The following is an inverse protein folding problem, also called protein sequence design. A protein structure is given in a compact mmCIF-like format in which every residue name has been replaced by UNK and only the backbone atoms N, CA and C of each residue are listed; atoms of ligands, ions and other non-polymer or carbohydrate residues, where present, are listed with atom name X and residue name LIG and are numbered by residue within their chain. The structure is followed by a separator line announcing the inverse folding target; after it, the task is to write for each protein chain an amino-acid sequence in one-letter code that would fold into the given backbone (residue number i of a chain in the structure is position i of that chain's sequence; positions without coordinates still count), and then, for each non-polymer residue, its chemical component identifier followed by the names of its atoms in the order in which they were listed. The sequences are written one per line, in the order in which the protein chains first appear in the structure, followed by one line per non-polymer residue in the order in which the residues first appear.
data_IF_764831827551
#
_entry.id   IF_764831827551
#
_cell.length_a   1.000
_cell.length_b   1.000
_cell.length_c   1.000
_cell.angle_alpha   90.00
_cell.angle_beta   90.00
_cell.angle_gamma   90.00
#
_symmetry.space_group_name_H-M   'P 1'
#
loop_
_entity.id
_entity.type
_entity.pdbx_description
1 polymer ?
#
# COMPACT_ATOMS: atom_id res chain seq x y z
N UNK A 1 -9.66 -51.26 34.24
CA UNK A 1 -10.61 -51.29 33.11
C UNK A 1 -10.84 -52.54 32.71
N UNK A 2 -12.84 -53.31 33.09
CA UNK A 2 -13.23 -54.34 32.81
C UNK A 2 -12.79 -54.80 31.57
N UNK A 3 -11.89 -55.88 31.14
CA UNK A 3 -11.74 -56.32 30.07
C UNK A 3 -12.37 -57.39 29.89
N UNK A 4 -13.69 -57.11 29.41
CA UNK A 4 -14.84 -58.65 29.33
C UNK A 4 -14.19 -59.48 28.59
N UNK A 5 -14.86 -60.65 29.52
CA UNK A 5 -14.87 -61.90 28.53
C UNK A 5 -16.01 -62.46 27.75
N UNK A 6 -16.50 -62.45 26.43
CA UNK A 6 -17.44 -63.00 26.50
C UNK A 6 -17.48 -64.33 26.25
N UNK A 7 -18.22 -65.17 26.72
CA UNK A 7 -18.49 -66.42 26.83
C UNK A 7 -18.38 -66.86 25.10
N UNK A 8 -18.22 -68.19 25.07
CA UNK A 8 -18.43 -68.67 23.60
C UNK A 8 -19.81 -69.52 23.02
N UNK A 9 -20.23 -68.50 22.36
CA UNK A 9 -21.15 -68.75 21.30
C UNK A 9 -20.82 -70.28 20.30
N UNK A 10 -21.91 -71.20 20.51
CA UNK A 10 -21.76 -71.91 19.31
C UNK A 10 -22.10 -71.74 18.00
N UNK A 11 -20.99 -71.37 17.05
CA UNK A 11 -21.60 -71.13 15.29
C UNK A 11 -22.43 -72.24 15.16
N UNK A 12 -23.61 -72.16 14.34
CA UNK A 12 -24.45 -72.70 13.83
C UNK A 12 -23.56 -74.15 12.70
N UNK A 13 -22.76 -74.21 12.95
CA UNK A 13 -21.78 -75.27 11.81
C UNK A 13 -20.34 -75.77 12.95
N UNK A 14 -20.92 -75.88 14.50
CA UNK A 14 -20.41 -76.49 15.36
C UNK A 14 -19.09 -76.11 15.85
N UNK A 15 -18.28 -74.76 15.43
CA UNK A 15 -17.75 -74.20 15.10
C UNK A 15 -17.49 -73.56 16.66
N UNK A 16 -16.64 -73.55 17.69
CA UNK A 16 -16.97 -72.41 19.41
C UNK A 16 -15.72 -70.93 18.14
N UNK A 17 -16.69 -70.23 19.04
CA UNK A 17 -16.16 -68.59 18.35
C UNK A 17 -15.58 -67.90 19.69
N UNK A 18 -14.60 -67.69 20.27
CA UNK A 18 -13.95 -66.74 21.58
C UNK A 18 -13.17 -64.88 20.91
N UNK A 19 -14.55 -64.24 21.08
CA UNK A 19 -13.93 -62.78 20.76
C UNK A 19 -13.50 -61.72 21.77
N UNK A 20 -12.46 -61.49 21.77
CA UNK A 20 -12.23 -60.04 22.49
C UNK A 20 -12.23 -58.79 21.87
N UNK A 21 -12.90 -58.06 22.66
CA UNK A 21 -13.40 -56.84 22.42
C UNK A 21 -12.60 -55.59 23.96
N UNK A 22 -11.85 -54.32 22.97
CA UNK A 22 -11.51 -53.77 24.00
C UNK A 22 -12.19 -52.29 23.14
N UNK A 23 -12.77 -51.74 24.32
CA UNK A 23 -13.87 -50.60 24.26
C UNK A 23 -12.43 -49.72 24.93
N UNK A 24 -12.68 -48.52 24.21
CA UNK A 24 -12.26 -46.89 24.52
C UNK A 24 -10.29 -47.14 24.64
N UNK A 25 -9.94 -47.47 23.80
CA UNK A 25 -8.35 -48.33 23.98
C UNK A 25 -7.58 -46.91 24.23
N UNK A 26 -6.66 -47.11 24.94
CA UNK A 26 -5.82 -46.22 24.94
C UNK A 26 -4.06 -46.87 24.63
N UNK A 27 -3.33 -46.10 24.93
CA UNK A 27 -1.47 -46.42 24.37
C UNK A 27 -1.14 -47.61 25.62
N UNK A 28 -2.12 -47.89 26.28
CA UNK A 28 -1.67 -48.92 27.91
C UNK A 28 -2.32 -50.53 27.21
N UNK A 29 -2.85 -50.30 26.07
CA UNK A 29 -3.63 -51.26 25.53
C UNK A 29 -2.64 -52.19 24.29
N UNK A 30 -2.13 -51.43 24.27
CA UNK A 30 -0.85 -51.83 22.93
C UNK A 30 0.03 -53.27 23.38
N UNK A 31 0.07 -54.12 22.85
CA UNK A 31 0.91 -55.32 23.11
C UNK A 31 0.11 -56.82 22.47
N UNK A 32 0.79 -57.97 22.80
CA UNK A 32 0.57 -59.02 22.14
C UNK A 32 -0.20 -60.07 23.10
N UNK A 33 -1.53 -59.95 22.83
CA UNK A 33 -2.94 -60.41 23.42
C UNK A 33 -3.13 -61.93 22.69
N UNK A 34 -2.32 -62.92 23.98
CA UNK A 34 -2.53 -64.56 23.48
C UNK A 34 -4.21 -65.01 23.76
N UNK A 35 -4.43 -66.01 22.85
CA UNK A 35 -5.57 -66.85 22.73
C UNK A 35 -4.72 -67.95 22.72
N UNK A 36 -5.44 -69.01 24.48
CA UNK A 36 -4.95 -70.34 24.78
C UNK A 36 -6.12 -71.29 24.71
N UNK A 37 -6.12 -72.05 24.18
CA UNK A 37 -7.01 -73.10 24.03
C UNK A 37 -6.62 -74.22 24.88
N UNK A 38 -7.07 -75.26 25.94
CA UNK A 38 -6.32 -76.83 25.70
C UNK A 38 -8.34 -77.50 26.01
N UNK A 39 -7.74 -78.51 25.45
CA UNK A 39 -8.70 -79.48 25.55
C UNK A 39 -8.16 -80.35 25.96
N UNK A 40 -8.27 -81.31 27.17
CA UNK A 40 -7.59 -82.61 28.19
C UNK A 40 -6.33 -81.92 28.12
N UNK A 41 -5.12 -82.73 27.76
CA UNK A 41 -4.10 -82.55 27.96
C UNK A 41 -3.31 -81.82 26.46
N UNK A 42 -4.02 -81.19 25.86
CA UNK A 42 -2.96 -80.89 24.71
C UNK A 42 -3.69 -79.26 24.44
N UNK A 43 -2.69 -78.40 24.63
CA UNK A 43 -2.86 -77.00 24.20
C UNK A 43 -2.67 -76.21 22.90
N UNK A 44 -3.06 -75.51 22.26
CA UNK A 44 -2.76 -74.60 21.09
C UNK A 44 -2.90 -72.93 21.73
N UNK A 45 -2.00 -72.59 20.82
CA UNK A 45 -1.96 -71.28 21.61
C UNK A 45 -1.28 -70.51 20.04
N UNK A 46 -2.37 -68.53 19.56
CA UNK A 46 -2.00 -68.22 18.96
C UNK A 46 -1.97 -66.73 19.86
N UNK A 47 -1.06 -65.68 18.96
CA UNK A 47 -1.46 -64.52 19.98
C UNK A 47 -1.95 -63.40 18.48
N UNK A 48 -2.33 -62.54 18.66
CA UNK A 48 -2.28 -61.11 18.03
C UNK A 48 -2.04 -59.64 18.54
N UNK A 49 -0.98 -58.80 17.58
CA UNK A 49 -0.60 -57.86 18.20
C UNK A 49 -1.15 -56.89 17.92
N UNK A 50 -2.61 -55.86 18.80
CA UNK A 50 -2.59 -54.88 18.97
C UNK A 50 -1.95 -53.60 19.03
N UNK A 51 -1.75 -52.48 18.16
CA UNK A 51 -1.10 -51.10 18.28
C UNK A 51 -2.24 -49.99 18.52
N UNK A 52 -2.00 -49.23 19.24
CA UNK A 52 -2.85 -48.40 19.23
C UNK A 52 -2.41 -46.56 18.51
N UNK A 53 -2.58 -46.44 17.91
CA UNK A 53 -2.72 -45.15 17.03
C UNK A 53 -3.38 -44.21 17.82
N UNK A 54 -2.47 -42.91 17.94
CA UNK A 54 -2.72 -41.62 18.44
C UNK A 54 -3.50 -41.47 17.01
N UNK A 55 -4.35 -40.82 16.90
CA UNK A 55 -5.05 -40.35 15.66
C UNK A 55 -4.84 -39.09 15.71
N UNK A 56 -4.44 -38.11 14.36
CA UNK A 56 -4.02 -36.78 13.99
C UNK A 56 -5.18 -36.66 13.20
N UNK A 57 -5.32 -35.26 12.96
CA UNK A 57 -5.71 -34.35 12.36
C UNK A 57 -5.45 -33.38 12.03
N UNK A 58 -4.65 -32.99 10.47
CA UNK A 58 -4.59 -31.16 10.32
C UNK A 58 -5.20 -30.81 9.04
N UNK A 59 -5.36 -30.13 9.23
CA UNK A 59 -5.96 -29.27 8.13
C UNK A 59 -5.54 -27.97 7.44
N UNK A 60 -4.55 -27.70 5.98
CA UNK A 60 -3.91 -26.93 5.94
C UNK A 60 -4.68 -25.32 4.99
N UNK A 61 -3.89 -24.44 5.36
CA UNK A 61 -5.04 -23.02 5.19
C UNK A 61 -5.61 -23.52 3.46
N UNK A 62 -6.63 -23.05 3.04
CA UNK A 62 -7.13 -22.92 1.78
C UNK A 62 -8.29 -21.52 1.37
N UNK A 63 -8.27 -20.87 0.62
CA UNK A 63 -8.95 -19.67 0.33
C UNK A 63 -10.32 -20.23 0.69
N UNK A 64 -10.80 -19.53 2.14
CA UNK A 64 -12.14 -19.87 2.59
C UNK A 64 -13.45 -19.37 1.95
N UNK A 65 -13.19 -18.12 0.72
CA UNK A 65 -14.65 -17.39 0.44
C UNK A 65 -14.78 -17.43 -1.11
N UNK A 66 -15.93 -18.16 -1.24
CA UNK A 66 -16.46 -18.19 -2.58
C UNK A 66 -17.34 -17.29 -3.07
N UNK A 67 -17.36 -16.74 -4.67
CA UNK A 67 -18.69 -16.14 -5.04
C UNK A 67 -19.36 -16.89 -5.90
N UNK A 68 -20.53 -16.62 -6.04
CA UNK A 68 -21.61 -17.48 -6.83
C UNK A 68 -22.91 -16.48 -7.18
N UNK A 69 -23.77 -16.85 -8.65
CA UNK A 69 -24.79 -15.97 -8.55
C UNK A 69 -25.98 -17.31 -8.52
N UNK A 70 -27.42 -16.97 -8.06
CA UNK A 70 -28.33 -17.96 -7.74
C UNK A 70 -28.37 -18.66 -9.74
N UNK A 71 -28.34 -20.11 -9.12
CA UNK A 71 -28.75 -21.13 -10.30
C UNK A 71 -27.05 -21.05 -10.79
N UNK A 72 -26.36 -20.73 -9.93
CA UNK A 72 -24.65 -21.58 -10.60
C UNK A 72 -24.68 -23.09 -10.17
N UNK A 73 -24.36 -24.16 -11.03
CA UNK A 73 -24.65 -25.44 -10.97
C UNK A 73 -24.00 -25.98 -9.73
N UNK A 74 -22.61 -25.36 -9.61
CA UNK A 74 -21.70 -25.86 -8.57
C UNK A 74 -20.62 -24.98 -7.77
N UNK A 75 -20.57 -25.16 -6.65
CA UNK A 75 -19.53 -24.28 -5.95
C UNK A 75 -18.72 -25.18 -5.36
N UNK A 76 -17.44 -25.46 -5.03
CA UNK A 76 -16.81 -26.15 -4.14
C UNK A 76 -15.08 -25.69 -4.01
N UNK A 77 -15.27 -26.54 -2.68
CA UNK A 77 -13.98 -26.20 -2.14
C UNK A 77 -13.21 -27.54 -1.31
N UNK A 78 -12.19 -27.74 -1.91
CA UNK A 78 -10.69 -28.43 -1.81
C UNK A 78 -10.25 -28.50 -0.79
N UNK A 79 -10.11 -29.34 0.62
CA UNK A 79 -9.33 -28.98 1.90
C UNK A 79 -8.53 -30.35 1.46
N UNK A 80 -7.39 -30.05 2.24
CA UNK A 80 -6.21 -30.66 2.42
C UNK A 80 -6.39 -31.08 3.97
N UNK A 81 -6.63 -32.38 4.03
CA UNK A 81 -6.79 -32.74 5.28
C UNK A 81 -6.07 -34.38 5.69
N UNK A 82 -5.16 -34.10 6.47
CA UNK A 82 -4.37 -35.43 7.19
C UNK A 82 -4.80 -36.16 8.22
N UNK A 83 -5.41 -36.97 8.05
CA UNK A 83 -6.36 -37.69 9.18
C UNK A 83 -6.23 -39.16 8.97
N UNK A 84 -5.88 -39.56 10.12
CA UNK A 84 -5.74 -40.93 10.45
C UNK A 84 -6.25 -41.85 11.65
N UNK A 85 -7.26 -42.89 11.99
CA UNK A 85 -7.53 -43.29 10.87
C UNK A 85 -8.79 -42.42 10.48
N UNK A 86 -9.75 -42.29 9.18
CA UNK A 86 -10.98 -41.95 8.80
C UNK A 86 -11.83 -41.39 9.78
N UNK A 87 -11.79 -39.91 9.61
CA UNK A 87 -12.35 -39.08 10.92
C UNK A 87 -13.79 -39.39 9.90
N UNK A 88 -14.53 -38.76 10.84
CA UNK A 88 -15.80 -38.24 10.57
C UNK A 88 -16.23 -36.93 10.30
N UNK A 89 -17.14 -36.54 9.45
CA UNK A 89 -17.22 -34.91 8.47
C UNK A 89 -18.37 -34.80 8.47
N UNK A 90 -18.40 -33.38 9.57
CA UNK A 90 -20.09 -33.26 9.57
C UNK A 90 -19.89 -31.70 8.84
N UNK A 91 -21.02 -31.16 8.12
CA UNK A 91 -21.16 -30.15 7.76
C UNK A 91 -22.08 -29.48 8.30
N UNK A 92 -22.09 -27.90 8.60
CA UNK A 92 -23.28 -27.23 8.94
C UNK A 92 -23.34 -26.24 8.35
N UNK A 93 -24.39 -25.50 7.77
CA UNK A 93 -24.87 -24.13 7.58
C UNK A 93 -25.37 -23.17 8.96
N UNK A 94 -24.97 -21.68 8.42
CA UNK A 94 -25.63 -21.13 9.49
C UNK A 94 -25.54 -21.74 10.99
N UNK A 95 -24.86 -22.27 11.57
CA UNK A 95 -24.75 -23.09 12.64
C UNK A 95 -25.62 -24.45 12.65
N UNK A 96 -26.18 -25.14 11.24
CA UNK A 96 -27.15 -26.05 11.36
C UNK A 96 -26.75 -27.64 10.31
N UNK A 97 -26.53 -28.65 10.80
CA UNK A 97 -25.66 -29.83 10.20
C UNK A 97 -26.91 -29.82 8.98
N UNK A 98 -26.55 -29.79 8.24
CA UNK A 98 -26.86 -29.89 6.73
C UNK A 98 -26.30 -31.56 5.98
N UNK A 99 -27.33 -32.25 5.22
CA UNK A 99 -27.21 -33.92 5.08
C UNK A 99 -26.13 -33.97 3.77
N UNK A 100 -25.38 -34.75 4.16
CA UNK A 100 -24.62 -35.55 2.77
C UNK A 100 -25.34 -35.87 1.71
N UNK A 101 -25.67 -35.27 0.29
CA UNK A 101 -26.81 -35.41 -0.36
C UNK A 101 -27.09 -34.92 -1.79
N UNK A 102 -27.25 -34.98 -3.23
CA UNK A 102 -27.39 -34.31 -4.21
C UNK A 102 -27.18 -32.68 -3.91
N UNK A 103 -27.74 -32.26 -2.51
CA UNK A 103 -27.22 -30.53 -3.02
C UNK A 103 -25.75 -30.09 -2.25
N UNK A 104 -25.92 -30.87 -0.65
CA UNK A 104 -24.59 -30.73 -0.38
C UNK A 104 -23.74 -31.94 -0.39
N UNK A 105 -22.24 -31.73 -1.42
CA UNK A 105 -21.99 -33.27 -1.22
C UNK A 105 -20.37 -33.34 -0.80
N UNK A 106 -20.19 -34.25 -0.05
CA UNK A 106 -18.87 -34.31 0.52
C UNK A 106 -18.08 -35.25 0.07
N UNK A 107 -16.62 -35.39 -0.75
CA UNK A 107 -16.18 -36.08 -1.57
C UNK A 107 -14.73 -36.19 -0.90
N UNK A 108 -14.31 -37.45 -0.49
CA UNK A 108 -13.01 -37.68 -0.31
C UNK A 108 -12.04 -38.44 -1.15
N UNK A 109 -10.88 -38.03 -1.67
CA UNK A 109 -9.36 -38.48 -2.27
C UNK A 109 -8.69 -39.41 -1.02
N UNK A 110 -8.34 -40.34 -0.70
CA UNK A 110 -7.73 -41.20 0.28
C UNK A 110 -6.25 -40.59 -0.57
N UNK A 111 -5.98 -40.93 -1.70
CA UNK A 111 -4.87 -40.95 -2.50
C UNK A 111 -4.25 -39.20 -2.08
N UNK A 112 -4.93 -38.34 -2.70
CA UNK A 112 -4.68 -36.85 -2.25
C UNK A 112 -4.65 -36.09 -0.55
N UNK A 113 -4.91 -37.30 -0.31
CA UNK A 113 -5.10 -36.70 1.25
C UNK A 113 -6.34 -35.24 1.21
N UNK A 114 -7.34 -35.17 0.25
CA UNK A 114 -8.17 -34.56 0.24
C UNK A 114 -9.66 -34.91 0.21
N UNK A 115 -10.31 -33.39 0.89
CA UNK A 115 -11.87 -33.21 0.74
C UNK A 115 -12.35 -32.77 0.40
N UNK A 116 -13.29 -32.88 -0.70
CA UNK A 116 -13.96 -31.71 -1.54
C UNK A 116 -15.51 -31.57 -1.36
N UNK A 117 -15.83 -30.33 -0.73
CA UNK A 117 -17.30 -29.72 -0.25
C UNK A 117 -17.53 -29.43 -1.72
N UNK A 118 -18.91 -29.85 -2.24
CA UNK A 118 -19.90 -28.53 -2.57
C UNK A 118 -20.93 -28.87 -2.51
N UNK A 119 -21.29 -27.60 -3.11
CA UNK A 119 -22.86 -27.63 -2.88
C UNK A 119 -23.73 -26.57 -4.39
N UNK A 120 -24.67 -27.66 -4.95
CA UNK A 120 -24.74 -27.76 -6.13
C UNK A 120 -26.18 -26.81 -6.02
N UNK A 121 -26.66 -26.24 -7.40
CA UNK A 121 -27.63 -25.73 -7.81
C UNK A 121 -27.85 -24.66 -6.56
N UNK A 122 -26.87 -23.09 -6.90
CA UNK A 122 -27.26 -22.34 -5.47
C UNK A 122 -28.20 -21.37 -5.69
N UNK A 123 -28.50 -21.32 -4.66
CA UNK A 123 -29.76 -20.26 -4.31
C UNK A 123 -29.63 -19.49 -3.26
N UNK A 124 -30.28 -17.95 -2.92
CA UNK A 124 -30.09 -17.15 -2.04
C UNK A 124 -30.30 -17.74 -0.96
N UNK A 125 -30.65 -18.50 -0.65
CA UNK A 125 -30.44 -19.31 0.82
C UNK A 125 -29.10 -19.72 1.37
N UNK A 126 -28.55 -20.43 -0.05
CA UNK A 126 -27.32 -20.64 0.15
C UNK A 126 -26.42 -19.96 0.89
N UNK A 127 -26.12 -18.27 0.84
CA UNK A 127 -25.29 -17.59 1.13
C UNK A 127 -25.45 -17.55 2.62
N UNK A 128 -23.79 -17.62 3.10
CA UNK A 128 -23.35 -17.30 4.60
C UNK A 128 -22.43 -18.27 4.53
N UNK A 129 -22.51 -18.69 6.22
CA UNK A 129 -20.98 -19.84 6.63
C UNK A 129 -21.05 -20.73 6.66
N UNK A 130 -20.38 -21.73 6.17
CA UNK A 130 -20.52 -23.73 6.36
C UNK A 130 -19.27 -23.49 7.11
N UNK A 131 -19.31 -24.37 8.44
CA UNK A 131 -18.59 -24.79 8.81
C UNK A 131 -18.26 -26.58 8.81
N UNK A 132 -16.80 -26.77 8.05
CA UNK A 132 -16.65 -28.57 7.97
C UNK A 132 -16.08 -28.59 9.14
N UNK A 133 -16.60 -29.81 9.86
CA UNK A 133 -15.97 -30.02 11.15
C UNK A 133 -15.92 -31.77 10.91
N UNK A 134 -14.35 -32.06 11.64
CA UNK A 134 -13.70 -32.63 10.99
C UNK A 134 -13.41 -33.42 12.80
N UNK A 135 -13.86 -35.22 12.82
CA UNK A 135 -13.85 -35.30 14.39
C UNK A 135 -13.23 -36.79 14.12
N UNK A 136 -12.22 -36.75 15.27
CA UNK A 136 -11.38 -38.41 15.01
C UNK A 136 -11.58 -38.66 16.52
N UNK A 137 -12.14 -39.81 17.20
CA UNK A 137 -13.10 -39.53 18.12
C UNK A 137 -13.40 -38.35 19.25
N UNK A 138 -12.46 -37.86 20.35
CA UNK A 138 -12.39 -37.08 20.93
C UNK A 138 -11.88 -35.72 20.35
N UNK A 139 -11.05 -35.41 19.21
CA UNK A 139 -10.22 -34.29 18.63
C UNK A 139 -11.41 -33.83 17.48
N UNK A 140 -11.65 -32.55 17.81
CA UNK A 140 -12.24 -32.10 16.14
C UNK A 140 -11.17 -30.73 15.82
N UNK A 141 -11.63 -30.22 14.66
CA UNK A 141 -11.29 -29.34 14.05
C UNK A 141 -12.06 -28.91 13.47
N UNK A 142 -12.34 -27.82 12.92
CA UNK A 142 -13.21 -27.19 12.34
C UNK A 142 -12.79 -25.83 11.30
N UNK A 143 -13.36 -25.74 9.94
CA UNK A 143 -12.81 -24.59 9.28
C UNK A 143 -14.28 -24.49 8.61
N UNK A 144 -14.15 -23.25 8.85
CA UNK A 144 -15.20 -21.99 7.97
C UNK A 144 -14.82 -21.57 6.47
N UNK A 145 -16.04 -21.49 5.74
CA UNK A 145 -16.10 -21.65 4.56
C UNK A 145 -17.22 -20.32 4.10
N UNK A 146 -16.66 -19.21 3.63
CA UNK A 146 -17.60 -18.17 2.94
C UNK A 146 -18.52 -18.78 1.53
N UNK A 147 -19.90 -18.60 1.31
CA UNK A 147 -20.58 -18.28 0.17
C UNK A 147 -20.85 -17.21 -0.04
N UNK A 148 -20.24 -16.64 -0.37
CA UNK A 148 -21.12 -14.87 -1.15
C UNK A 148 -22.34 -15.53 -2.77
N UNK A 149 -23.35 -15.22 -2.00
CA UNK A 149 -24.49 -15.45 -3.42
C UNK A 149 -24.59 -14.26 -4.01
N UNK A 150 -24.29 -13.96 -4.50
CA UNK A 150 -24.84 -11.90 -5.71
C UNK A 150 -25.47 -12.27 -6.06
N UNK A 151 -27.09 -11.97 -5.42
CA UNK A 151 -28.45 -12.07 -5.70
C UNK A 151 -28.68 -11.44 -7.63
N UNK A 152 -28.45 -12.52 -8.24
CA UNK A 152 -28.83 -12.04 -9.64
C UNK A 152 -30.54 -11.70 -9.72
N UNK A 153 -30.73 -10.39 -9.79
CA UNK A 153 -31.31 -10.02 -10.53
C UNK A 153 -31.44 -10.37 -12.09
N UNK A 154 -32.24 -10.67 -12.47
CA UNK A 154 -32.60 -11.26 -14.03
C UNK A 154 -33.17 -10.20 -14.72
N UNK A 155 -31.62 -9.08 -14.75
CA UNK A 155 -32.31 -8.32 -16.09
C UNK A 155 -32.18 -9.23 -17.25
N UNK A 156 -33.40 -9.33 -17.86
CA UNK A 156 -32.77 -9.18 -19.43
C UNK A 156 -32.22 -7.90 -19.89
N UNK A 157 -30.75 -8.27 -20.39
CA UNK A 157 -30.16 -7.56 -20.62
C UNK A 157 -30.77 -6.23 -21.19
N UNK A 158 -31.06 -5.39 -20.90
CA UNK A 158 -31.97 -4.38 -22.01
C UNK A 158 -30.69 -4.65 -23.17
N UNK A 159 -30.74 -4.25 -24.19
CA UNK A 159 -29.91 -3.97 -25.10
C UNK A 159 -29.63 -1.93 -25.43
N UNK A 160 -29.26 -1.80 -24.43
CA UNK A 160 -29.06 -0.63 -23.18
C UNK A 160 -27.61 -0.03 -23.86
N UNK A 161 -27.29 1.01 -24.78
CA UNK A 161 -26.20 1.84 -24.70
C UNK A 161 -25.69 2.69 -23.37
N UNK A 162 -24.78 2.62 -22.94
CA UNK A 162 -24.33 3.50 -22.12
C UNK A 162 -23.20 4.59 -22.46
N UNK A 163 -23.33 5.96 -22.37
CA UNK A 163 -22.46 6.73 -23.01
C UNK A 163 -22.07 7.84 -22.28
N UNK A 164 -20.78 8.15 -22.03
CA UNK A 164 -20.56 8.84 -21.16
C UNK A 164 -19.60 10.16 -21.62
N UNK A 165 -19.95 11.25 -21.48
CA UNK A 165 -19.23 12.32 -21.93
C UNK A 165 -18.98 13.53 -21.23
N UNK A 166 -17.65 13.95 -20.90
CA UNK A 166 -17.19 14.31 -19.47
C UNK A 166 -17.22 15.88 -20.22
N UNK A 167 -17.72 16.81 -19.13
CA UNK A 167 -17.46 18.42 -19.76
C UNK A 167 -16.27 18.89 -18.81
N UNK A 168 -16.33 18.65 -17.65
CA UNK A 168 -14.72 18.75 -16.96
C UNK A 168 -14.35 18.01 -16.05
N UNK A 169 -13.31 16.97 -15.71
CA UNK A 169 -13.46 16.43 -15.00
C UNK A 169 -12.15 16.56 -13.59
N UNK A 170 -11.80 17.83 -13.57
CA UNK A 170 -10.70 18.37 -12.48
C UNK A 170 -11.41 19.54 -12.16
N UNK A 171 -11.82 19.34 -10.89
CA UNK A 171 -12.04 20.94 -10.18
C UNK A 171 -11.25 21.28 -8.90
N UNK A 172 -10.77 22.47 -8.79
CA UNK A 172 -10.41 23.27 -7.64
C UNK A 172 -11.14 23.64 -6.54
N UNK A 173 -10.54 23.62 -5.69
CA UNK A 173 -11.29 24.05 -3.83
C UNK A 173 -10.51 24.52 -3.24
N UNK A 174 -10.65 25.00 -1.97
CA UNK A 174 -9.89 25.20 -0.92
C UNK A 174 -11.09 24.80 0.19
N UNK A 175 -10.48 24.51 1.13
CA UNK A 175 -11.21 24.12 2.52
C UNK A 175 -11.70 24.90 2.90
N UNK A 176 -13.23 24.66 3.34
CA UNK A 176 -14.22 25.17 3.43
C UNK A 176 -15.24 25.60 2.45
N UNK A 177 -15.03 25.43 1.29
CA UNK A 177 -15.45 25.54 0.30
C UNK A 177 -16.78 24.73 0.13
N UNK A 178 -18.29 25.14 0.20
CA UNK A 178 -19.32 24.44 0.33
C UNK A 178 -19.78 23.52 -0.45
N UNK A 179 -19.51 23.43 -1.64
CA UNK A 179 -19.80 22.56 -2.49
C UNK A 179 -18.72 22.37 -4.12
N UNK A 180 -18.71 21.07 -4.26
CA UNK A 180 -17.94 21.46 -5.81
C UNK A 180 -18.93 20.28 -6.15
N UNK A 181 -19.27 20.54 -7.56
CA UNK A 181 -20.12 19.57 -8.19
C UNK A 181 -19.40 19.26 -9.40
N UNK A 182 -19.71 17.86 -10.34
CA UNK A 182 -19.70 17.83 -11.54
C UNK A 182 -20.74 17.72 -12.26
N UNK A 183 -21.12 17.66 -13.73
CA UNK A 183 -22.43 17.59 -13.97
C UNK A 183 -21.45 16.23 -15.62
N UNK A 184 -22.05 15.23 -15.34
CA UNK A 184 -22.06 13.84 -16.22
C UNK A 184 -22.98 13.84 -17.09
N UNK A 185 -22.96 13.93 -18.49
CA UNK A 185 -24.20 13.67 -19.52
C UNK A 185 -23.94 12.00 -19.55
N UNK A 186 -25.29 11.41 -19.55
CA UNK A 186 -25.20 9.96 -19.36
C UNK A 186 -26.52 9.22 -19.96
N UNK A 187 -26.52 9.15 -20.80
CA UNK A 187 -27.16 8.41 -22.01
C UNK A 187 -27.59 6.87 -21.50
N UNK A 188 -28.29 6.65 -21.19
CA UNK A 188 -28.54 4.94 -20.94
C UNK A 188 -29.82 4.62 -20.44
N UNK A 189 -30.69 3.23 -20.83
CA UNK A 189 -31.86 3.13 -20.80
C UNK A 189 -31.67 1.59 -20.37
N UNK A 190 -32.60 1.22 -19.68
CA UNK A 190 -32.81 1.81 -18.38
C UNK A 190 -31.61 2.25 -17.32
N UNK A 191 -32.48 3.43 -16.51
CA UNK A 191 -31.54 3.72 -15.17
C UNK A 191 -30.32 2.90 -14.47
N UNK A 192 -29.07 3.17 -14.80
CA UNK A 192 -28.05 2.39 -14.94
C UNK A 192 -27.96 3.02 -13.11
N UNK A 193 -27.34 1.58 -12.41
CA UNK A 193 -26.76 1.89 -10.69
C UNK A 193 -25.60 2.54 -11.13
N UNK A 194 -25.05 3.42 -10.38
CA UNK A 194 -24.20 4.46 -9.84
C UNK A 194 -22.90 4.52 -8.74
N UNK A 195 -22.24 4.24 -8.60
CA UNK A 195 -21.56 3.90 -7.59
C UNK A 195 -20.17 5.42 -7.62
N UNK A 196 -20.17 5.71 -6.61
CA UNK A 196 -19.02 6.19 -6.34
C UNK A 196 -17.97 6.02 -5.10
N UNK A 197 -16.80 5.83 -5.74
CA UNK A 197 -15.73 5.52 -5.09
C UNK A 197 -14.51 6.65 -4.83
N UNK A 198 -13.89 6.35 -3.34
CA UNK A 198 -12.73 7.60 -3.59
C UNK A 198 -11.89 6.91 -2.39
N UNK A 199 -10.29 7.30 -3.21
CA UNK A 199 -9.09 6.17 -2.58
C UNK A 199 -9.58 4.49 -2.46
N UNK A 200 -10.17 3.80 -3.76
CA UNK A 200 -10.74 2.73 -3.74
C UNK A 200 -11.84 1.56 -2.94
N UNK A 201 -12.31 2.49 -1.78
CA UNK A 201 -13.48 2.33 -0.92
C UNK A 201 -14.70 3.45 -1.41
N UNK A 202 -16.04 2.80 -1.88
CA UNK A 202 -17.28 3.03 -1.84
C UNK A 202 -17.74 4.05 -0.81
N UNK A 203 -18.12 4.99 -1.31
CA UNK A 203 -18.24 6.55 -0.27
C UNK A 203 -19.78 6.49 -0.29
N UNK A 204 -20.35 6.84 0.58
CA UNK A 204 -22.11 6.24 0.76
C UNK A 204 -22.70 7.78 0.17
N UNK A 205 -24.07 7.57 -0.30
CA UNK A 205 -24.62 9.02 -0.35
C UNK A 205 -25.39 9.31 0.51
N UNK A 206 -24.81 10.88 0.89
CA UNK A 206 -25.72 11.07 1.99
C UNK A 206 -25.02 12.72 1.69
N UNK A 207 -24.98 13.70 3.20
CA UNK A 207 -25.15 14.88 2.97
C UNK A 207 -23.30 15.42 2.99
N UNK A 208 -22.87 14.53 2.92
CA UNK A 208 -21.14 14.75 2.36
C UNK A 208 -21.07 14.50 0.83
N UNK A 209 -21.36 12.84 0.40
CA UNK A 209 -21.17 12.83 -1.09
C UNK A 209 -22.94 12.82 -1.90
N UNK A 210 -23.49 13.90 -2.04
CA UNK A 210 -24.27 13.44 -2.76
C UNK A 210 -24.60 13.22 -4.49
N UNK A 211 -25.31 12.29 -4.88
CA UNK A 211 -25.25 11.55 -6.27
C UNK A 211 -26.69 12.57 -6.74
N UNK A 212 -27.22 12.92 -7.75
CA UNK A 212 -28.47 13.55 -7.89
C UNK A 212 -28.35 13.06 -9.84
N UNK A 213 -29.75 12.92 -9.93
CA UNK A 213 -30.10 12.16 -11.43
C UNK A 213 -30.89 13.66 -11.82
N UNK A 214 -30.98 14.27 -12.93
CA UNK A 214 -31.94 14.80 -13.73
C UNK A 214 -31.91 13.85 -15.24
N UNK A 215 -33.34 13.08 -14.85
CA UNK A 215 -34.29 12.21 -15.78
C UNK A 215 -34.58 13.11 -17.36
N UNK A 216 -34.63 13.98 -17.13
CA UNK A 216 -35.33 14.77 -18.41
C UNK A 216 -33.87 15.48 -19.16
N UNK A 217 -32.82 15.64 -18.67
CA UNK A 217 -31.57 16.06 -19.32
C UNK A 217 -30.39 15.29 -19.16
N UNK A 218 -30.87 14.00 -18.98
CA UNK A 218 -30.28 12.82 -18.94
C UNK A 218 -28.81 13.06 -18.36
N UNK A 219 -28.60 13.73 -16.88
CA UNK A 219 -27.52 14.26 -16.31
C UNK A 219 -27.55 13.14 -15.16
N UNK A 220 -26.22 13.10 -14.60
CA UNK A 220 -26.09 12.67 -13.28
C UNK A 220 -24.73 14.06 -12.96
N UNK A 221 -25.50 14.62 -11.43
CA UNK A 221 -24.48 15.88 -10.35
C UNK A 221 -23.80 14.80 -9.56
N UNK A 222 -22.60 14.96 -9.38
CA UNK A 222 -21.93 14.60 -8.56
C UNK A 222 -21.33 15.10 -7.70
N UNK A 223 -22.02 15.90 -6.20
CA UNK A 223 -21.68 16.83 -5.53
C UNK A 223 -21.13 16.43 -4.31
N UNK A 224 -19.46 17.20 -3.53
CA UNK A 224 -18.99 16.85 -2.75
C UNK A 224 -19.12 18.35 -1.63
N UNK A 225 -19.83 18.05 -0.74
CA UNK A 225 -20.18 19.11 0.51
C UNK A 225 -19.01 19.78 1.61
N UNK A 226 -18.77 20.86 1.87
CA UNK A 226 -17.57 21.03 2.93
C UNK A 226 -16.49 20.49 2.68
N UNK A 227 -16.02 20.97 2.07
CA UNK A 227 -14.70 20.76 1.48
C UNK A 227 -13.75 20.78 2.87
N UNK A 228 -12.53 19.32 2.95
CA UNK A 228 -11.55 19.44 3.59
C UNK A 228 -10.57 18.33 2.71
N UNK A 229 -9.35 18.82 3.64
CA UNK A 229 -8.29 18.34 3.22
C UNK A 229 -8.24 16.63 2.61
N UNK A 230 -9.01 15.76 3.63
CA UNK A 230 -9.32 14.67 3.16
C UNK A 230 -9.72 14.07 1.99
N UNK A 231 -10.56 15.44 1.16
CA UNK A 231 -11.49 14.95 -0.13
C UNK A 231 -10.74 14.90 -1.00
N UNK A 232 -9.69 15.82 -0.96
CA UNK A 232 -8.25 15.24 -1.87
C UNK A 232 -8.13 14.38 -2.54
N UNK A 233 -8.13 14.27 -4.27
CA UNK A 233 -7.85 13.03 -4.69
C UNK A 233 -8.99 13.05 -5.83
N UNK A 234 -8.85 11.65 -6.22
CA UNK A 234 -9.71 10.97 -7.89
C UNK A 234 -10.66 10.09 -7.26
N UNK A 235 -11.59 10.52 -7.66
CA UNK A 235 -12.90 10.03 -7.27
C UNK A 235 -13.29 9.11 -8.83
N UNK A 236 -13.82 7.75 -8.58
CA UNK A 236 -14.29 6.61 -9.65
C UNK A 236 -15.35 6.89 -9.72
N UNK A 237 -15.93 7.49 -10.46
CA UNK A 237 -17.55 6.94 -10.96
C UNK A 237 -18.27 6.08 -11.96
N UNK A 238 -18.43 5.02 -10.90
CA UNK A 238 -18.85 3.29 -11.85
C UNK A 238 -20.21 3.83 -11.95
N UNK A 239 -20.44 3.66 -13.20
CA UNK A 239 -21.69 3.42 -14.06
C UNK A 239 -22.41 1.72 -14.60
N UNK A 240 -23.66 1.36 -13.83
CA UNK A 240 -23.10 -0.37 -14.14
C UNK A 240 -25.39 -0.55 -14.66
N UNK A 241 -24.86 -1.19 -15.67
CA UNK A 241 -26.17 -1.15 -16.45
C UNK A 241 -26.04 -3.16 -16.79
N UNK A 242 -26.96 -3.66 -16.29
CA UNK A 242 -26.95 -5.32 -16.17
C UNK A 242 -24.86 -5.67 -15.53
N UNK A 243 -24.78 -5.94 -17.56
CA UNK A 243 -23.18 -6.27 -17.65
C UNK A 243 -22.31 -5.46 -17.96
N UNK A 244 -22.46 -4.43 -18.13
CA UNK A 244 -21.94 -3.41 -18.57
C UNK A 244 -21.53 -2.27 -17.58
N UNK A 245 -20.25 -1.86 -17.70
CA UNK A 245 -19.54 -1.13 -16.74
C UNK A 245 -19.32 0.02 -17.32
N UNK A 246 -19.18 1.25 -17.08
CA UNK A 246 -18.30 1.85 -17.28
C UNK A 246 -17.81 3.05 -16.28
N UNK A 247 -16.61 3.58 -16.20
CA UNK A 247 -15.50 4.19 -14.66
C UNK A 247 -15.43 5.45 -15.77
N UNK A 248 -15.82 6.47 -14.72
CA UNK A 248 -15.20 8.07 -15.47
C UNK A 248 -14.73 8.09 -14.05
N UNK A 249 -13.13 9.23 -14.13
CA UNK A 249 -12.67 9.77 -12.97
C UNK A 249 -12.61 10.82 -12.79
N UNK A 250 -13.05 11.34 -11.74
CA UNK A 250 -13.34 12.85 -11.33
C UNK A 250 -12.65 13.00 -10.01
N UNK A 251 -11.10 14.19 -10.70
CA UNK A 251 -10.32 14.79 -9.66
C UNK A 251 -10.26 16.27 -9.17
N UNK A 252 -10.71 15.76 -7.57
CA UNK A 252 -10.50 17.14 -6.75
C UNK A 252 -9.48 17.89 -6.43
N UNK A 253 -8.39 19.01 -6.62
CA UNK A 253 -7.67 19.61 -5.99
C UNK A 253 -8.04 20.04 -5.17
N UNK A 254 -7.72 19.99 -3.72
CA UNK A 254 -7.71 20.94 -2.75
C UNK A 254 -6.79 21.91 -2.43
N UNK A 255 -6.80 23.32 -2.75
CA UNK A 255 -5.69 23.86 -2.92
C UNK A 255 -5.06 24.15 -1.31
N UNK A 256 -3.81 24.44 -0.90
CA UNK A 256 -3.38 24.74 0.35
C UNK A 256 -3.07 23.83 1.35
N UNK A 257 -3.35 22.29 0.66
CA UNK A 257 -3.70 21.30 1.46
C UNK A 257 -1.66 21.02 1.90
N UNK A 258 -1.78 20.78 3.30
CA UNK A 258 -0.68 20.97 3.80
C UNK A 258 0.03 19.49 3.21
N UNK A 259 0.68 19.24 2.63
CA UNK A 259 1.30 17.92 2.40
C UNK A 259 3.00 17.64 3.21
N UNK A 260 3.12 17.98 3.93
CA UNK A 260 4.21 17.46 4.62
C UNK A 260 4.76 18.83 5.66
N UNK A 261 5.42 18.85 6.79
CA UNK A 261 6.00 19.73 7.97
C UNK A 261 7.04 18.97 8.32
N UNK A 262 8.61 19.29 7.97
CA UNK A 262 9.78 18.98 8.58
C UNK A 262 10.43 20.51 9.74
N UNK A 263 11.57 20.22 10.26
CA UNK A 263 12.39 21.42 11.18
C UNK A 263 12.29 22.42 10.43
N UNK A 264 12.98 22.69 9.01
CA UNK A 264 13.25 23.57 8.49
C UNK A 264 12.07 24.17 7.31
N UNK A 265 10.65 23.76 7.38
CA UNK A 265 9.57 24.21 5.96
C UNK A 265 8.63 23.36 6.34
N UNK A 266 7.45 24.35 5.42
CA UNK A 266 6.21 23.78 5.15
C UNK A 266 5.99 23.37 4.01
N UNK A 267 5.63 22.16 3.49
CA UNK A 267 5.26 21.81 1.94
C UNK A 267 3.19 21.77 2.04
N UNK A 268 3.15 22.79 1.46
CA UNK A 268 2.02 22.88 0.59
C UNK A 268 1.39 22.51 -1.02
N UNK A 269 0.52 21.76 -1.47
CA UNK A 269 0.11 21.43 -2.85
C UNK A 269 -0.39 22.59 -3.43
N UNK A 270 0.07 23.01 -4.47
CA UNK A 270 -0.54 24.07 -5.28
C UNK A 270 -0.12 24.04 -6.63
N UNK A 271 -0.79 24.68 -7.68
CA UNK A 271 -1.42 24.30 -9.06
C UNK A 271 -0.44 25.53 -9.84
N UNK A 272 0.75 25.24 -10.84
CA UNK A 272 1.14 25.96 -12.03
C UNK A 272 1.27 25.68 -12.98
N UNK A 273 0.26 26.92 -13.44
CA UNK A 273 -0.10 27.32 -15.03
C UNK A 273 1.37 27.07 -15.50
N UNK A 274 1.42 26.74 -17.03
CA UNK A 274 2.12 26.43 -18.01
C UNK A 274 3.54 26.10 -18.02
N UNK A 275 3.50 25.45 -16.59
CA UNK A 275 4.96 25.50 -16.27
C UNK A 275 5.50 23.72 -17.09
N UNK A 276 5.21 23.11 -17.66
CA UNK A 276 5.49 22.37 -18.22
C UNK A 276 4.54 22.07 -19.73
N UNK A 277 4.78 22.09 -21.02
CA UNK A 277 4.47 21.98 -21.94
C UNK A 277 4.46 20.85 -22.56
N UNK A 278 3.10 20.31 -22.94
CA UNK A 278 1.98 20.78 -23.42
C UNK A 278 0.99 21.26 -21.80
N UNK A 279 1.28 20.76 -21.13
CA UNK A 279 0.44 20.65 -19.60
C UNK A 279 0.44 22.07 -19.31
N UNK A 280 -1.26 22.69 -19.49
CA UNK A 280 -1.87 24.05 -19.27
C UNK A 280 -1.65 24.30 -17.40
N UNK A 281 -2.04 22.98 -16.63
CA UNK A 281 -1.78 23.30 -15.25
C UNK A 281 -1.03 22.12 -14.96
N UNK A 282 -0.33 22.14 -14.02
CA UNK A 282 0.84 20.86 -13.20
C UNK A 282 0.60 20.89 -11.49
N UNK A 283 0.05 20.24 -11.04
CA UNK A 283 -0.01 19.88 -10.18
C UNK A 283 2.15 20.22 -9.33
N UNK A 284 1.99 20.47 -8.21
CA UNK A 284 3.02 21.17 -7.74
C UNK A 284 3.21 21.16 -6.18
N UNK A 285 4.04 20.81 -5.07
CA UNK A 285 4.37 20.98 -4.13
C UNK A 285 5.25 21.84 -4.13
N UNK A 286 4.72 23.03 -3.09
CA UNK A 286 5.32 24.29 -2.43
C UNK A 286 6.22 24.01 -1.59
N UNK A 287 7.55 24.19 -0.97
CA UNK A 287 7.91 24.35 0.15
C UNK A 287 8.40 25.77 0.03
N UNK A 288 8.33 26.02 1.60
CA UNK A 288 8.19 27.68 2.07
C UNK A 288 8.42 27.38 3.60
N UNK A 289 8.86 28.27 3.66
CA UNK A 289 9.30 28.47 5.58
C UNK A 289 8.18 28.84 6.60
N UNK A 290 8.33 27.90 7.33
CA UNK A 290 7.28 28.25 8.68
C UNK A 290 6.80 29.63 9.06
N UNK A 291 5.69 29.73 9.22
CA UNK A 291 5.24 30.99 10.00
C UNK A 291 5.92 30.89 11.03
N UNK A 292 6.65 32.20 11.30
CA UNK A 292 7.59 32.79 12.80
C UNK A 292 8.75 32.37 13.10
N UNK A 293 9.50 31.40 11.97
CA UNK A 293 10.42 30.89 11.35
C UNK A 293 11.28 31.71 10.46
N UNK A 294 11.75 32.99 10.92
CA UNK A 294 11.82 33.98 10.38
C UNK A 294 13.75 34.39 10.35
N UNK A 295 14.23 33.32 11.27
CA UNK A 295 15.72 33.69 11.68
C UNK A 295 16.42 33.10 10.24
N UNK A 296 17.91 33.67 10.34
CA UNK A 296 18.32 33.08 9.55
C UNK A 296 19.18 32.26 8.97
N UNK A 297 18.93 31.14 10.16
CA UNK A 297 18.73 29.75 9.92
C UNK A 297 18.03 28.60 9.00
N UNK A 298 17.03 29.17 9.55
CA UNK A 298 15.40 28.39 8.91
C UNK A 298 15.61 29.05 6.72
N UNK A 299 16.25 30.40 7.20
CA UNK A 299 16.59 30.77 5.41
C UNK A 299 17.57 29.64 4.94
N UNK A 300 18.70 29.82 5.41
CA UNK A 300 19.93 28.94 5.15
C UNK A 300 19.75 28.02 4.87
N UNK A 301 18.74 27.47 5.39
CA UNK A 301 18.71 25.76 5.30
C UNK A 301 17.53 25.39 3.77
N UNK A 302 16.58 26.12 3.86
CA UNK A 302 16.26 26.40 2.57
C UNK A 302 16.56 26.81 1.20
N UNK A 303 17.37 27.26 1.48
CA UNK A 303 18.78 28.00 0.53
C UNK A 303 19.43 26.65 -0.04
N UNK A 304 19.95 25.63 1.12
CA UNK A 304 21.02 24.79 0.94
C UNK A 304 19.96 23.28 0.14
N UNK A 305 18.71 23.00 0.19
CA UNK A 305 17.82 22.15 -0.46
C UNK A 305 17.87 23.01 -1.52
N UNK A 306 17.18 24.36 -1.89
CA UNK A 306 17.37 24.80 -3.44
C UNK A 306 18.19 24.74 -4.25
N UNK A 307 20.04 24.81 -3.90
CA UNK A 307 21.03 24.41 -4.08
C UNK A 307 21.34 23.23 -4.38
N UNK A 308 20.90 21.85 -3.61
CA UNK A 308 21.27 20.70 -3.97
C UNK A 308 20.26 20.13 -5.37
N UNK A 309 18.78 20.70 -4.87
CA UNK A 309 17.90 20.47 -6.20
C UNK A 309 17.75 21.25 -7.34
N UNK A 310 18.92 22.41 -7.11
CA UNK A 310 18.80 22.80 -8.69
C UNK A 310 20.00 22.48 -9.62
N UNK A 311 21.09 21.60 -8.55
CA UNK A 311 22.36 20.78 -9.24
C UNK A 311 22.24 19.39 -9.47
N UNK A 312 21.14 18.62 -8.88
CA UNK A 312 20.81 17.56 -8.94
C UNK A 312 19.96 17.26 -10.60
N UNK A 313 19.13 18.19 -11.25
CA UNK A 313 18.59 18.23 -11.96
C UNK A 313 17.48 17.82 -12.75
N UNK A 314 17.06 17.30 -13.11
CA UNK A 314 15.70 15.88 -13.77
C UNK A 314 16.02 14.53 -13.06
N UNK A 315 15.98 13.86 -12.13
CA UNK A 315 16.76 12.70 -11.84
C UNK A 315 14.86 11.87 -11.42
N UNK A 316 15.14 10.62 -12.00
CA UNK A 316 14.01 9.74 -12.20
C UNK A 316 13.19 8.84 -10.99
N UNK A 317 13.90 9.60 -9.76
CA UNK A 317 14.11 8.69 -8.08
C UNK A 317 14.20 9.93 -7.34
N UNK A 318 14.01 11.08 -7.55
CA UNK A 318 13.95 12.21 -6.86
C UNK A 318 13.14 13.97 -7.18
N UNK A 319 12.43 14.26 -6.44
CA UNK A 319 11.32 14.92 -6.41
C UNK A 319 11.96 16.53 -8.08
N UNK A 320 11.81 16.42 -8.49
CA UNK A 320 12.10 17.69 -9.48
C UNK A 320 12.22 19.21 -9.15
N UNK A 321 13.05 19.83 -9.05
CA UNK A 321 12.46 21.17 -8.65
C UNK A 321 12.15 22.16 -10.09
N UNK A 322 10.97 22.11 -10.01
CA UNK A 322 10.19 23.33 -11.15
C UNK A 322 10.54 24.66 -11.37
N UNK A 323 10.80 25.19 -10.28
CA UNK A 323 11.20 27.03 -10.33
C UNK A 323 10.97 27.18 -8.38
N UNK A 324 11.22 27.96 -8.38
CA UNK A 324 11.35 29.24 -6.71
C UNK A 324 11.41 30.89 -6.84
N UNK A 325 10.49 31.51 -6.74
CA UNK A 325 10.13 32.48 -5.89
C UNK A 325 10.30 33.37 -4.75
N UNK A 326 10.92 34.70 -4.61
CA UNK A 326 11.13 34.92 -3.64
C UNK A 326 10.29 36.69 -3.85
N UNK A 327 9.45 37.13 -2.89
CA UNK A 327 8.73 38.43 -2.53
C UNK A 327 8.77 39.43 -3.13
N UNK A 328 10.12 39.31 -4.34
CA UNK A 328 10.57 41.20 -4.45
C UNK A 328 10.59 41.37 -6.31
N UNK A 329 10.28 39.93 -6.68
CA UNK A 329 9.92 40.14 -8.41
C UNK A 329 8.88 40.64 -8.89
N UNK A 330 7.75 40.74 -8.37
CA UNK A 330 6.00 40.79 -8.87
C UNK A 330 5.93 42.29 -9.30
N UNK A 331 7.10 42.43 -10.46
CA UNK A 331 7.17 43.37 -11.15
C UNK A 331 7.28 43.24 -12.57
N UNK A 332 7.34 42.69 -14.12
CA UNK A 332 7.03 42.41 -14.63
C UNK A 332 6.56 41.40 -15.65
N UNK A 333 6.02 41.84 -17.25
CA UNK A 333 5.58 41.03 -17.99
C UNK A 333 6.53 40.49 -18.83
N UNK A 334 6.77 39.50 -18.65
CA UNK A 334 8.01 38.44 -19.07
C UNK A 334 9.60 39.85 -18.63
N UNK A 335 9.88 38.92 -17.59
CA UNK A 335 11.62 39.83 -16.65
C UNK A 335 12.68 39.74 -17.29
N UNK A 336 12.62 38.50 -18.67
CA UNK A 336 13.79 38.87 -19.34
C UNK A 336 14.68 37.52 -19.79
N UNK A 337 15.45 37.14 -20.71
CA UNK A 337 16.47 36.46 -20.94
C UNK A 337 17.30 36.17 -20.23
N UNK A 338 18.24 35.81 -19.91
CA UNK A 338 19.37 35.47 -19.39
C UNK A 338 20.27 34.24 -19.93
N UNK A 339 21.39 34.73 -19.94
CA UNK A 339 22.49 33.32 -21.03
C UNK A 339 22.07 32.00 -20.38
N UNK A 340 21.60 31.53 -19.16
CA UNK A 340 21.09 30.38 -18.95
C UNK A 340 20.25 29.83 -18.71
N UNK A 341 18.45 30.62 -19.16
CA UNK A 341 16.97 30.28 -18.77
C UNK A 341 16.19 31.35 -18.97
N UNK A 342 15.11 31.43 -18.74
CA UNK A 342 13.84 31.84 -19.23
C UNK A 342 13.09 32.08 -18.36
N UNK A 343 13.24 33.57 -17.40
CA UNK A 343 11.87 33.82 -16.28
C UNK A 343 10.65 34.10 -16.36
N UNK A 344 10.01 33.33 -16.51
CA UNK A 344 8.38 32.77 -16.86
C UNK A 344 7.90 33.38 -15.34
N UNK A 345 6.79 34.18 -15.90
CA UNK A 345 5.29 34.40 -15.17
C UNK A 345 4.82 32.95 -14.72
N UNK A 346 4.84 32.52 -14.21
CA UNK A 346 3.54 31.61 -13.36
C UNK A 346 2.97 32.26 -12.22
N UNK A 347 1.56 32.03 -12.23
CA UNK A 347 0.96 32.05 -11.54
C UNK A 347 0.41 30.53 -10.71
N UNK A 348 0.91 31.15 -9.40
CA UNK A 348 0.53 29.83 -8.13
C UNK A 348 -0.60 30.75 -7.62
N UNK A 349 -2.03 29.58 -7.39
CA UNK A 349 -2.97 29.90 -6.53
C UNK A 349 -2.89 29.31 -5.11
N UNK A 350 -3.14 30.65 -4.31
CA UNK A 350 -3.34 30.42 -3.08
C UNK A 350 -1.99 30.26 -1.53
N UNK A 351 -1.22 31.36 -2.34
CA UNK A 351 -0.07 30.97 -1.68
C UNK A 351 0.10 31.73 -0.35
N UNK A 352 -1.16 32.89 -0.11
CA UNK A 352 -1.19 33.77 0.72
C UNK A 352 -2.89 34.06 0.73
N UNK A 353 -3.42 33.94 1.93
CA UNK A 353 -4.88 34.24 2.27
C UNK A 353 -4.73 35.73 2.06
N UNK A 354 -5.74 36.73 1.44
CA UNK A 354 -6.73 36.26 0.44
C UNK A 354 -6.68 36.25 -0.84
N UNK A 355 -5.30 36.33 -0.88
CA UNK A 355 -4.73 36.69 -2.86
C UNK A 355 -5.10 34.83 -3.16
N UNK A 356 -6.29 35.11 -4.21
CA UNK A 356 -6.63 34.01 -5.28
C UNK A 356 -5.55 33.42 -5.80
N UNK A 357 -4.41 34.75 -6.57
CA UNK A 357 -3.53 34.65 -7.53
C UNK A 357 -2.16 35.50 -6.85
N UNK A 358 -1.74 34.53 -6.18
CA UNK A 358 0.06 34.59 -6.40
C UNK A 358 0.81 34.84 -7.83
N UNK A 359 1.67 36.11 -8.16
CA UNK A 359 2.46 36.02 -10.06
C UNK A 359 3.50 35.55 -8.40
N UNK A 360 4.53 34.07 -9.47
CA UNK A 360 6.12 34.26 -9.16
C UNK A 360 6.70 33.66 -10.55
N UNK A 361 7.88 34.58 -10.07
CA UNK A 361 8.88 34.13 -10.97
C UNK A 361 9.56 32.76 -10.89
N UNK A 362 9.05 32.27 -11.96
CA UNK A 362 9.69 31.09 -12.17
C UNK A 362 11.12 30.96 -13.14
N UNK A 363 12.21 30.68 -12.89
CA UNK A 363 13.55 30.85 -14.10
C UNK A 363 13.78 28.66 -14.02
N UNK A 364 13.16 29.06 -15.09
CA UNK A 364 13.57 27.95 -16.60
C UNK A 364 14.56 27.36 -16.75
N UNK A 365 15.56 26.34 -16.84
CA UNK A 365 16.74 26.11 -16.41
C UNK A 365 16.91 25.82 -17.78
N UNK A 366 18.03 26.17 -18.96
CA UNK A 366 18.85 25.64 -20.24
C UNK A 366 19.06 24.67 -20.03
N UNK A 367 19.55 23.36 -20.69
CA UNK A 367 19.47 22.21 -20.53
C UNK A 367 21.35 22.38 -20.79
N UNK A 368 22.16 21.40 -20.00
CA UNK A 368 23.73 21.82 -19.86
C UNK A 368 23.99 22.65 -18.90
N UNK A 369 23.82 23.20 -18.19
CA UNK A 369 24.70 24.20 -17.06
C UNK A 369 24.59 23.80 -15.55
N UNK A 370 25.72 23.80 -15.55
CA UNK A 370 25.93 22.91 -14.35
C UNK A 370 27.22 23.14 -12.91
N UNK A 371 27.92 23.96 -13.95
CA UNK A 371 29.14 24.39 -13.06
C UNK A 371 28.88 25.42 -12.03
N UNK A 372 30.02 25.95 -11.12
CA UNK A 372 29.85 26.87 -9.91
C UNK A 372 29.85 27.91 -10.09
N UNK A 373 30.20 28.41 -11.23
CA UNK A 373 29.74 30.06 -11.35
C UNK A 373 28.37 30.03 -11.80
N UNK A 374 27.98 29.09 -13.21
CA UNK A 374 25.88 29.57 -12.89
C UNK A 374 25.33 29.19 -11.76
N UNK A 375 25.79 28.51 -10.61
CA UNK A 375 25.09 28.88 -9.06
C UNK A 375 25.31 30.01 -8.48
N UNK A 376 26.86 30.62 -8.84
CA UNK A 376 27.29 31.94 -8.39
C UNK A 376 26.00 33.37 -8.95
N UNK A 377 26.04 33.18 -10.05
CA UNK A 377 25.19 33.86 -11.01
C UNK A 377 23.80 33.91 -10.88
N UNK A 378 23.29 32.45 -10.27
CA UNK A 378 21.70 31.94 -10.03
C UNK A 378 21.57 33.03 -9.13
N UNK A 379 22.79 32.72 -8.26
CA UNK A 379 21.89 33.49 -6.45
C UNK A 379 22.38 34.69 -6.62
N UNK A 380 22.73 35.37 -7.83
CA UNK A 380 23.13 37.26 -7.68
C UNK A 380 22.15 37.55 -8.25
N UNK A 381 20.95 36.96 -9.44
CA UNK A 381 20.08 37.00 -10.61
C UNK A 381 18.97 36.60 -9.65
N UNK A 382 18.46 35.94 -8.34
CA UNK A 382 17.28 35.89 -8.28
C UNK A 382 17.32 37.16 -7.13
N UNK A 383 18.27 38.16 -6.99
CA UNK A 383 17.94 39.23 -5.85
C UNK A 383 18.09 38.72 -4.38
N UNK A 384 18.74 37.64 -4.22
CA UNK A 384 19.24 36.68 -2.95
C UNK A 384 20.30 37.10 -2.45
N UNK A 385 21.06 37.58 -3.12
CA UNK A 385 22.41 38.31 -2.83
C UNK A 385 22.25 39.55 -1.81
N UNK A 386 21.62 40.30 -2.53
CA UNK A 386 21.43 41.77 -1.92
C UNK A 386 20.59 41.41 -0.14
N UNK A 387 20.21 40.47 0.46
CA UNK A 387 19.72 40.07 1.22
C UNK A 387 20.82 39.37 2.17
N UNK A 388 22.05 38.91 1.96
CA UNK A 388 23.34 38.13 2.26
C UNK A 388 24.06 38.87 2.55
N UNK A 389 24.60 40.28 2.53
CA UNK A 389 25.26 40.69 2.06
C UNK A 389 26.23 40.86 2.84
N UNK A 390 25.62 40.82 4.26
CA UNK A 390 26.87 41.15 5.44
C UNK A 390 26.50 39.55 6.44
N UNK A 391 25.69 38.28 5.82
CA UNK A 391 25.85 37.06 6.36
C UNK A 391 26.46 35.72 5.71
N UNK A 392 27.77 35.84 4.70
CA UNK A 392 28.31 34.73 3.78
C UNK A 392 28.94 34.06 4.78
N UNK A 393 29.49 34.47 5.98
CA UNK A 393 30.08 33.45 6.94
C UNK A 393 28.90 32.40 7.45
N UNK A 394 27.72 32.61 7.59
CA UNK A 394 26.51 31.32 8.11
C UNK A 394 25.47 30.50 7.86
N UNK A 395 26.38 30.32 6.48
CA UNK A 395 25.61 29.28 5.24
C UNK A 395 26.33 27.62 5.81
N UNK A 396 26.25 26.78 6.59
CA UNK A 396 26.83 25.72 7.30
C UNK A 396 26.81 24.96 6.23
N UNK A 397 27.50 25.06 4.49
CA UNK A 397 28.11 23.51 3.94
C UNK A 397 28.62 23.21 4.19
N UNK A 398 28.41 22.09 4.30
CA UNK A 398 29.13 20.63 5.19
C UNK A 398 30.15 20.29 4.19
N UNK A 399 31.02 21.63 3.91
CA UNK A 399 32.71 21.20 3.03
C UNK A 399 33.53 20.85 3.95
N UNK A 400 33.47 20.50 4.90
CA UNK A 400 34.62 20.00 6.05
C UNK A 400 34.54 18.28 5.64
N UNK A 401 32.72 17.65 5.39
CA UNK A 401 33.04 16.69 4.84
C UNK A 401 32.62 16.17 3.53
N UNK A 402 32.70 17.15 2.80
CA UNK A 402 32.61 16.87 1.04
C UNK A 402 33.81 16.42 0.51
N UNK A 403 34.29 15.19 -0.20
CA UNK A 403 35.53 15.01 -0.91
C UNK A 403 36.00 16.01 -2.42
N UNK A 404 37.49 15.71 -2.40
CA UNK A 404 38.13 16.86 -2.89
C UNK A 404 37.44 17.14 -4.48
N UNK A 405 36.79 16.09 -4.86
CA UNK A 405 36.17 16.20 -6.19
C UNK A 405 34.72 16.66 -6.93
N UNK A 406 33.89 16.85 -5.08
CA UNK A 406 32.72 17.41 -5.12
C UNK A 406 33.27 19.28 -4.85
N UNK A 407 34.32 19.26 -4.71
CA UNK A 407 35.09 20.73 -4.62
C UNK A 407 35.45 21.23 -5.87
N UNK A 408 35.82 20.47 -6.59
CA UNK A 408 36.29 21.31 -8.05
C UNK A 408 35.61 22.35 -8.93
N UNK A 409 35.42 22.62 -10.00
CA UNK A 409 34.74 23.32 -10.60
C UNK A 409 33.45 22.31 -11.81
N UNK A 410 33.60 21.13 -11.47
CA UNK A 410 32.81 20.23 -12.05
C UNK A 410 31.86 19.63 -11.23
N UNK A 411 32.12 19.73 -9.99
CA UNK A 411 30.91 19.47 -8.84
C UNK A 411 30.35 18.16 -8.64
N UNK A 412 31.46 17.04 -9.42
CA UNK A 412 31.10 15.57 -9.60
C UNK A 412 30.80 15.30 -7.83
N UNK A 413 29.27 14.30 -7.75
CA UNK A 413 29.18 13.83 -6.85
C UNK A 413 29.12 11.86 -7.10
N UNK A 414 29.76 11.20 -6.65
CA UNK A 414 29.78 9.81 -6.48
C UNK A 414 29.90 9.07 -5.79
N UNK A 415 29.73 7.44 -5.49
CA UNK A 415 29.57 6.82 -4.43
C UNK A 415 31.36 6.67 -4.03
N UNK A 416 32.31 6.97 -4.49
CA UNK A 416 33.59 7.72 -3.97
C UNK A 416 33.41 9.09 -3.05
N UNK A 417 32.32 9.83 -3.41
CA UNK A 417 32.36 11.17 -2.48
C UNK A 417 31.29 10.78 -1.21
N UNK A 418 30.71 9.74 -1.51
CA UNK A 418 29.54 8.89 -0.22
C UNK A 418 30.57 8.66 0.71
N UNK A 419 31.57 7.57 0.01
CA UNK A 419 32.88 6.96 0.76
C UNK A 419 34.00 7.73 1.88
N UNK A 420 33.82 9.11 1.04
CA UNK A 420 34.68 10.02 1.63
C UNK A 420 34.11 10.86 2.81
N UNK A 421 32.78 11.10 2.70
CA UNK A 421 31.82 11.89 3.38
C UNK A 421 31.83 10.39 5.12
N UNK A 422 31.63 9.54 4.60
CA UNK A 422 31.24 8.52 5.31
C UNK A 422 32.71 8.19 6.89
N UNK A 423 33.93 8.16 5.84
CA UNK A 423 34.97 8.73 6.46
C UNK A 423 35.07 9.64 7.32
N UNK A 424 34.66 10.46 7.14
CA UNK A 424 35.05 12.12 7.94
C UNK A 424 33.77 11.76 9.10
N UNK A 425 32.76 11.30 8.97
CA UNK A 425 31.87 10.99 9.66
C UNK A 425 32.66 9.84 10.57
N UNK A 426 33.19 9.13 10.27
CA UNK A 426 33.76 7.63 11.30
C UNK A 426 34.83 8.65 11.93
N UNK A 427 35.71 9.63 11.55
CA UNK A 427 36.63 10.56 11.79
C UNK A 427 36.35 11.56 13.14
N UNK A 428 35.00 11.82 13.16
CA UNK A 428 34.19 12.54 14.36
C UNK A 428 33.93 11.88 14.99
N UNK A 429 33.55 10.71 14.97
CA UNK A 429 33.05 9.44 15.92
C UNK A 429 34.27 9.20 16.83
N UNK A 430 35.35 9.29 15.91
CA UNK A 430 36.70 8.37 16.66
C UNK A 430 37.57 9.65 17.61
N UNK A 431 37.10 10.99 17.17
CA UNK A 431 37.55 12.09 18.01
C UNK A 431 36.55 12.66 18.54
N UNK A 432 35.13 11.95 19.06
CA UNK A 432 34.50 12.52 20.51
C UNK A 432 33.68 14.32 19.95
N UNK A 433 33.56 13.97 18.60
CA UNK A 433 32.93 15.12 18.07
C UNK A 433 33.98 16.61 17.86
N UNK A 434 34.91 16.16 17.55
CA UNK A 434 35.89 17.12 16.92
C UNK A 434 35.39 17.39 15.61
N UNK A 435 35.75 19.19 15.49
CA UNK A 435 35.30 19.30 14.00
C UNK A 435 36.37 19.30 13.10
N UNK A 436 36.08 18.74 12.02
CA UNK A 436 36.95 18.54 10.99
C UNK A 436 37.73 19.33 9.92
N UNK A 437 39.13 19.26 10.52
CA UNK A 437 39.30 20.48 9.52
C UNK A 437 39.76 21.85 10.45
N UNK A 438 39.22 21.65 11.57
CA UNK A 438 39.11 22.93 12.92
C UNK A 438 40.42 23.78 12.53
N UNK A 439 39.22 24.98 12.87
CA UNK A 439 40.61 26.56 12.30
C UNK A 439 40.96 26.80 10.61
N UNK A 440 40.35 26.03 10.04
CA UNK A 440 40.71 26.37 8.23
C UNK A 440 39.77 26.63 7.75
N UNK A 441 40.06 27.94 6.72
CA UNK A 441 38.89 28.54 6.05
C UNK A 441 38.64 27.81 5.12
N UNK A 442 37.63 27.57 4.18
CA UNK A 442 37.04 27.20 3.27
C UNK A 442 38.15 26.99 2.09
N UNK A 443 38.13 27.99 1.88
CA UNK A 443 39.70 28.14 0.52
C UNK A 443 40.80 27.79 0.85
N UNK A 444 41.25 27.36 1.98
CA UNK A 444 42.17 27.00 2.38
C UNK A 444 42.38 25.46 2.66
N UNK A 445 40.98 24.94 3.25
CA UNK A 445 40.88 23.41 3.07
C UNK A 445 40.68 23.10 1.35
N UNK A 446 39.66 23.83 0.93
CA UNK A 446 39.88 22.97 -0.76
C UNK A 446 41.20 23.12 -1.15
N UNK A 447 42.30 23.64 -1.28
CA UNK A 447 43.49 24.12 -1.48
C UNK A 447 44.50 22.92 -1.05
N UNK A 448 44.60 22.85 0.45
CA UNK A 448 45.14 21.34 1.11
C UNK A 448 44.69 20.47 0.91
N UNK A 449 43.24 20.07 0.62
CA UNK A 449 42.67 18.78 0.00
C UNK A 449 43.21 18.45 -1.35
N UNK A 450 43.48 19.69 -2.59
CA UNK A 450 44.25 19.30 -3.81
C UNK A 450 45.38 18.61 -3.71
N UNK A 451 46.30 19.53 -2.53
CA UNK A 451 47.78 19.34 -2.58
C UNK A 451 47.50 18.12 -1.88
N UNK A 452 46.97 17.01 -1.01
CA UNK A 452 46.71 15.54 -0.91
C UNK A 452 46.62 15.90 0.83
N UNK A 453 46.51 16.83 1.58
CA UNK A 453 46.48 16.91 2.51
C UNK A 453 44.92 16.04 3.01
N UNK A 454 45.58 15.86 4.63
CA UNK A 454 44.34 14.99 4.57
C UNK A 454 43.67 15.07 6.45
N UNK A 455 42.90 14.61 7.06
CA UNK A 455 42.81 14.64 8.77
C UNK A 455 43.99 13.46 9.45
N UNK A 456 44.12 14.07 10.19
CA UNK A 456 45.03 12.66 11.25
C UNK A 456 44.91 11.72 11.76
N UNK A 457 45.10 10.84 12.07
CA UNK A 457 44.45 9.44 12.39
C UNK A 457 43.88 9.74 13.95
N UNK A 458 42.26 9.57 14.30
CA UNK A 458 41.67 10.21 15.85
C UNK A 458 42.33 9.37 16.95
N UNK A 459 42.13 10.42 17.64
CA UNK A 459 42.82 9.76 18.72
C UNK A 459 42.51 8.50 19.54
N UNK A 460 41.40 8.33 19.66
CA UNK A 460 40.58 6.97 19.98
C UNK A 460 40.35 5.97 18.93
N UNK A 461 40.89 6.17 17.56
CA UNK A 461 41.38 4.97 17.01
C UNK A 461 42.38 3.96 17.29
N UNK A 462 42.00 2.86 17.06
CA UNK A 462 43.06 1.77 17.68
C UNK A 462 44.21 1.51 16.51
N UNK A 463 45.32 0.58 16.46
CA UNK A 463 46.05 0.11 15.36
C UNK A 463 45.53 -1.02 14.70
N UNK A 464 44.07 -1.74 15.22
CA UNK A 464 43.37 -2.25 14.78
C UNK A 464 42.38 -2.22 13.56
N UNK A 465 42.21 -0.86 13.60
CA UNK A 465 40.59 -0.81 12.85
C UNK A 465 41.57 -0.16 11.14
#
# INVERSE_FOLDING_TARGET
MQKGRIPPKKASNGQHIIGLEIRNATSMDEGKYYCRATISNVTKESYHRVIVRNGHVEISPVETTAHAHKGKRTVSWVLKVEAEPNPNIILKHNGLEVPNNSKYCIQRNLEQKTITVSIHNITDEDDGIYEVIIQLGLQTQTISLKLIVESTIQYSVPDGHVEITPVETTAHAHKGKRTVSWVLKVEADPNPNIILKHNGLEVPNNSKYCIERNLEQKTIIVSIHNITDEDDGIYKVIIQLGLQTQTIALKLIVENKEIGRGEFGHVVRAVAIGIRPPERETTVAVKKRKPGCNNLENYLALMMELKIMSHLGNHMNVVNLLGACTKNMARDKEIGRGEFGHVVRAVAIGIRPPERETTVAVKKRKPGCNNLENYLALMMELKIMSHLGNHMNVVPIAYRWMAPECLTYDGMYTSQSDVWAFGVTLWEIFTLGMTPYQGMKVHELVQNLQKGYRLECPVYANHRM
#
